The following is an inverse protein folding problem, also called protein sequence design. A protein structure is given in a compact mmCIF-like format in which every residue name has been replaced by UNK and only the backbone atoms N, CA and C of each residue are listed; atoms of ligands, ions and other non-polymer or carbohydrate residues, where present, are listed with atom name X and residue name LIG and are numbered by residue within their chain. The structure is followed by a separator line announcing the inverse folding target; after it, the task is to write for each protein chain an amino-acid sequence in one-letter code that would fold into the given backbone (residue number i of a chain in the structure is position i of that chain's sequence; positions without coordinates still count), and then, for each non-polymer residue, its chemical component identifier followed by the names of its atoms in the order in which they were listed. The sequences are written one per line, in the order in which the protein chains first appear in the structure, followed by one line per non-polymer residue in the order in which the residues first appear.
data_IF_867216304119
#
_entry.id   IF_867216304119
#
_cell.length_a   1.000
_cell.length_b   1.000
_cell.length_c   1.000
_cell.angle_alpha   90.00
_cell.angle_beta   90.00
_cell.angle_gamma   90.00
#
_symmetry.space_group_name_H-M   'P 1'
#
loop_
_entity.id
_entity.type
_entity.pdbx_description
1 polymer ?
#
# COMPACT_ATOMS: atom_id res chain seq x y z
N UNK A 1 -12.35 -4.32 -9.47
CA UNK A 1 -12.03 -2.64 -9.38
C UNK A 1 -11.77 -2.43 -7.87
N UNK A 2 -12.04 -2.45 -6.74
CA UNK A 2 -11.53 -1.88 -5.59
C UNK A 2 -10.03 -2.00 -5.18
N UNK A 3 -9.77 -3.46 -5.25
CA UNK A 3 -7.71 -3.06 -5.40
C UNK A 3 -7.32 -2.56 -6.29
N UNK A 4 -7.72 -2.35 -7.58
CA UNK A 4 -7.00 -1.13 -8.25
C UNK A 4 -7.41 0.29 -8.02
N UNK A 5 -8.07 0.21 -7.39
CA UNK A 5 -8.68 1.92 -6.66
C UNK A 5 -7.61 2.12 -5.30
N UNK A 6 -7.46 1.34 -4.62
CA UNK A 6 -6.65 1.03 -3.60
C UNK A 6 -5.27 1.37 -4.40
N UNK A 7 -4.23 0.79 -5.10
CA UNK A 7 -3.31 0.96 -5.78
C UNK A 7 -2.91 2.16 -6.14
N UNK A 8 -4.19 2.69 -7.44
CA UNK A 8 -4.40 4.18 -7.75
C UNK A 8 -4.13 4.77 -6.35
N UNK A 9 -5.12 5.29 -5.75
CA UNK A 9 -5.21 6.26 -4.46
C UNK A 9 -3.93 6.50 -3.69
N UNK A 10 -3.45 5.64 -3.63
CA UNK A 10 -2.08 5.12 -3.20
C UNK A 10 -0.73 5.45 -3.72
N UNK A 11 -0.85 5.46 -4.99
CA UNK A 11 0.08 6.18 -6.04
C UNK A 11 -0.38 7.84 -6.43
N UNK A 12 -1.19 7.58 -6.14
CA UNK A 12 -1.72 9.73 -6.24
C UNK A 12 -1.20 10.05 -4.98
N UNK A 13 -1.30 9.90 -3.34
CA UNK A 13 -0.51 10.13 -2.29
C UNK A 13 0.79 10.03 -2.79
N UNK A 14 1.69 8.90 -3.19
CA UNK A 14 3.06 8.68 -3.10
C UNK A 14 3.53 10.02 -4.11
N UNK A 15 2.73 10.05 -4.76
CA UNK A 15 3.42 11.22 -5.87
C UNK A 15 3.26 13.00 -5.67
N UNK A 16 2.59 13.16 -4.24
CA UNK A 16 2.54 14.21 -3.79
C UNK A 16 4.10 14.97 -3.43
N UNK A 17 3.99 16.30 -3.44
CA UNK A 17 5.48 17.03 -2.92
C UNK A 17 5.63 16.68 -1.71
N UNK A 18 4.35 16.93 -0.60
CA UNK A 18 3.93 16.52 0.34
C UNK A 18 5.32 15.35 1.09
N UNK A 19 4.88 14.37 -0.29
CA UNK A 19 5.58 12.71 0.35
C UNK A 19 7.11 12.96 0.17
N UNK A 20 7.22 13.91 -1.34
CA UNK A 20 8.70 13.43 -1.78
C UNK A 20 9.71 14.21 -0.86
N UNK A 21 9.15 15.44 -0.19
CA UNK A 21 9.93 16.34 0.43
C UNK A 21 10.19 15.20 1.88
N UNK A 22 9.23 14.63 2.72
CA UNK A 22 8.87 13.54 3.54
C UNK A 22 10.53 13.12 3.29
N UNK A 23 10.23 11.77 1.92
CA UNK A 23 11.42 11.31 1.38
C UNK A 23 12.98 11.62 1.71
N UNK A 24 12.94 13.29 0.82
CA UNK A 24 14.10 13.47 1.44
C UNK A 24 14.69 14.32 2.48
N UNK A 25 14.06 14.73 3.42
CA UNK A 25 14.15 14.55 4.67
C UNK A 25 14.52 13.70 5.45
N UNK A 26 14.03 12.22 5.55
CA UNK A 26 14.28 10.70 5.87
C UNK A 26 16.05 10.79 5.10
N UNK A 27 15.89 11.00 3.74
CA UNK A 27 17.06 9.95 2.98
C UNK A 27 18.11 10.86 3.89
N UNK A 28 18.29 12.36 4.41
CA UNK A 28 19.33 12.93 4.20
C UNK A 28 19.92 12.91 5.95
N UNK A 29 19.19 11.74 6.30
CA UNK A 29 19.59 11.25 7.58
C UNK A 29 20.45 10.23 7.79
N UNK A 30 20.72 9.47 6.45
CA UNK A 30 21.21 8.62 6.46
C UNK A 30 22.30 8.76 6.25
N UNK A 31 23.62 8.58 6.82
CA UNK A 31 24.80 8.98 6.65
C UNK A 31 25.72 7.22 6.63
N UNK A 32 25.47 6.51 6.67
CA UNK A 32 26.00 4.69 6.31
C UNK A 32 25.26 4.08 5.52
N UNK A 33 25.54 2.72 4.85
CA UNK A 33 24.27 2.03 3.85
C UNK A 33 23.61 1.43 4.85
N UNK A 34 24.32 0.59 6.14
CA UNK A 34 23.19 0.08 7.32
C UNK A 34 22.01 1.22 7.91
N UNK A 35 22.38 2.50 7.97
CA UNK A 35 21.56 3.42 8.76
C UNK A 35 20.50 3.70 7.84
N UNK A 36 20.83 3.87 5.95
CA UNK A 36 19.84 3.50 4.88
C UNK A 36 19.20 2.48 4.99
N UNK A 37 19.82 1.42 4.80
CA UNK A 37 19.43 0.04 5.14
C UNK A 37 17.91 -0.02 6.31
N UNK A 38 18.33 0.38 6.80
CA UNK A 38 17.48 0.29 8.28
C UNK A 38 16.20 0.98 8.21
N UNK A 39 16.45 2.48 7.46
CA UNK A 39 15.37 3.80 7.61
C UNK A 39 14.45 3.13 6.07
N UNK A 40 14.92 2.47 5.73
CA UNK A 40 14.01 2.17 4.41
C UNK A 40 13.26 1.26 4.81
N UNK A 41 13.70 0.33 5.62
CA UNK A 41 12.79 -1.46 5.98
C UNK A 41 11.81 -0.71 6.78
N UNK A 42 12.04 -0.03 8.22
CA UNK A 42 11.13 1.00 8.49
C UNK A 42 10.04 1.74 8.09
N UNK A 43 10.51 2.35 7.02
CA UNK A 43 9.32 3.60 6.23
C UNK A 43 8.63 2.68 5.26
N UNK A 44 9.32 1.16 4.79
CA UNK A 44 8.51 0.12 4.11
C UNK A 44 7.60 -0.54 4.79
N UNK A 45 8.12 -0.81 5.89
CA UNK A 45 6.88 -1.17 6.74
C UNK A 45 5.97 -0.52 7.51
N UNK A 46 5.81 0.71 7.57
CA UNK A 46 5.01 1.84 8.14
C UNK A 46 4.19 2.31 7.19
N UNK A 47 4.53 2.52 6.05
CA UNK A 47 3.60 3.01 4.42
C UNK A 47 3.11 1.53 3.90
N UNK A 48 2.99 0.34 3.78
CA UNK A 48 3.16 -0.45 3.82
C UNK A 48 1.52 -0.85 4.47
N UNK A 49 2.19 -0.24 5.95
CA UNK A 49 0.91 -1.05 7.13
C UNK A 49 -0.51 0.25 6.37
N UNK A 50 -0.04 1.41 6.35
CA UNK A 50 -0.89 2.55 6.43
C UNK A 50 -2.12 1.97 4.78
N UNK A 51 -1.18 1.91 3.59
CA UNK A 51 -1.69 1.45 2.37
C UNK A 51 -0.28 0.43 1.77
N UNK A 52 -1.18 -0.91 0.99
CA UNK A 52 0.00 -1.59 0.28
C UNK A 52 0.33 -0.91 -0.84
N UNK A 53 -0.52 -0.28 -1.50
CA UNK A 53 0.05 0.57 -2.96
C UNK A 53 1.02 1.69 -2.69
N UNK A 54 0.63 2.37 -1.51
CA UNK A 54 1.33 3.49 -1.30
C UNK A 54 2.94 3.28 -0.94
N UNK A 55 2.56 2.19 -0.28
CA UNK A 55 3.95 1.74 0.58
C UNK A 55 4.72 1.21 -0.38
N UNK A 56 3.98 0.09 -1.68
CA UNK A 56 4.98 -0.08 -2.42
C UNK A 56 6.12 1.21 -3.76
N UNK A 57 5.04 2.33 -3.59
CA UNK A 57 5.53 3.26 -4.56
C UNK A 57 6.62 4.34 -4.03
N UNK A 58 6.01 4.46 -2.27
CA UNK A 58 7.20 5.56 -1.61
C UNK A 58 8.25 4.61 -1.46
N UNK A 59 7.79 3.25 -0.81
CA UNK A 59 9.27 2.75 -0.40
C UNK A 59 9.85 2.69 -2.06
N UNK A 60 10.09 2.48 -2.81
CA UNK A 60 10.82 2.70 -3.99
C UNK A 60 11.32 4.31 -4.13
N UNK A 61 10.56 4.71 -4.01
CA UNK A 61 10.80 6.34 -4.23
C UNK A 61 11.98 6.11 -3.32
N UNK A 62 12.15 6.02 -1.70
CA UNK A 62 12.69 6.20 -0.85
C UNK A 62 13.87 5.35 -1.01
N UNK A 63 14.10 4.50 -1.32
CA UNK A 63 15.39 3.01 -1.71
C UNK A 63 16.05 3.86 -2.75
N UNK A 64 15.38 4.88 -4.18
CA UNK A 64 16.23 5.22 -4.91
C UNK A 64 17.09 6.88 -4.43
N UNK A 65 16.06 7.26 -4.15
CA UNK A 65 16.85 8.84 -3.05
C UNK A 65 17.92 8.19 -2.29
N UNK A 66 17.57 7.12 -1.43
CA UNK A 66 18.83 6.28 -0.83
C UNK A 66 19.75 6.25 -1.49
N UNK A 67 19.69 5.60 -2.45
CA UNK A 67 20.84 4.71 -3.76
C UNK A 67 21.67 6.13 -4.12
N UNK A 68 20.88 7.36 -4.64
CA UNK A 68 21.50 8.57 -4.59
C UNK A 68 22.33 9.08 -3.84
N UNK A 69 21.91 9.39 -2.57
CA UNK A 69 22.69 9.97 -1.39
C UNK A 69 23.86 9.49 -0.83
N UNK A 70 23.54 8.21 -0.47
CA UNK A 70 24.35 6.88 -0.10
C UNK A 70 25.50 6.51 -0.80
N UNK A 71 26.65 6.79 -0.95
CA UNK A 71 27.55 6.20 -1.44
C UNK A 71 28.20 4.46 -1.30
N UNK A 72 27.90 3.64 -1.47
CA UNK A 72 28.54 1.87 -1.28
C UNK A 72 26.80 1.46 -0.67
N UNK A 73 25.90 2.04 -0.80
CA UNK A 73 24.95 1.07 -0.88
C UNK A 73 24.18 0.29 -1.78
N UNK A 74 24.07 -1.22 -1.29
CA UNK A 74 23.67 -2.20 -2.27
C UNK A 74 22.19 -2.16 -2.70
N UNK A 75 22.30 -1.54 -4.01
CA UNK A 75 20.90 -1.08 -4.55
C UNK A 75 19.50 -2.08 -4.14
N UNK A 76 20.32 -3.04 -4.98
CA UNK A 76 19.27 -4.30 -4.72
C UNK A 76 18.64 -4.66 -3.39
N UNK A 77 19.18 -4.66 -2.46
CA UNK A 77 19.40 -4.55 -1.00
C UNK A 77 18.22 -3.56 -0.54
N UNK A 78 18.47 -2.16 -1.12
CA UNK A 78 17.58 -1.54 -0.54
C UNK A 78 16.42 -1.82 -0.76
N UNK A 79 15.97 -1.98 -2.48
CA UNK A 79 15.04 -2.39 -2.69
C UNK A 79 13.83 -3.55 -2.23
N UNK A 80 14.86 -4.45 -1.80
CA UNK A 80 14.28 -5.68 -1.08
C UNK A 80 13.60 -5.10 0.48
N UNK A 81 14.37 -4.39 1.17
CA UNK A 81 13.57 -3.93 2.46
C UNK A 81 13.06 -2.87 2.40
N UNK A 82 12.68 -2.14 1.17
CA UNK A 82 11.81 -1.17 1.15
C UNK A 82 10.42 -2.23 0.68
N UNK A 83 10.24 -3.61 -0.49
CA UNK A 83 9.11 -4.60 -0.07
C UNK A 83 9.44 -4.88 0.90
N UNK A 84 9.94 -5.00 1.59
CA UNK A 84 10.00 -6.47 2.98
C UNK A 84 8.67 -5.45 3.59
N UNK A 85 8.04 -4.22 3.68
CA UNK A 85 6.53 -3.73 4.31
C UNK A 85 5.43 -4.74 3.47
N UNK A 86 5.37 -5.52 2.15
CA UNK A 86 4.48 -6.38 2.38
C UNK A 86 4.41 -7.06 3.13
N UNK A 87 4.98 -7.93 4.11
CA UNK A 87 5.17 -8.80 5.71
C UNK A 87 4.09 -8.59 6.14
N UNK A 88 3.89 -7.47 6.69
CA UNK A 88 2.57 -6.65 7.10
C UNK A 88 1.04 -6.45 6.36
N UNK A 89 0.44 -7.01 7.05
CA UNK A 89 -0.89 -6.44 6.52
C UNK A 89 -1.43 -5.86 7.57
N UNK A 90 -1.78 -4.87 6.89
CA UNK A 90 -1.96 -3.67 7.60
C UNK A 90 -3.26 -2.76 7.11
N UNK A 91 -3.75 -1.54 7.29
CA UNK A 91 -4.97 -0.97 7.16
C UNK A 91 -5.86 -1.57 5.51
N UNK A 92 -5.11 -1.92 4.63
CA UNK A 92 -5.46 -2.18 3.37
C UNK A 92 -5.41 -3.66 2.99
N UNK A 93 -5.57 -4.66 4.48
CA UNK A 93 -5.43 -5.77 4.03
C UNK A 93 -6.88 -6.15 3.45
N UNK A 94 -7.08 -6.95 2.04
CA UNK A 94 -8.12 -7.12 1.57
C UNK A 94 -8.88 -8.13 2.33
N UNK A 95 -8.67 -9.03 2.61
CA UNK A 95 -9.45 -10.02 3.47
C UNK A 95 -9.87 -9.95 4.50
N UNK A 96 -9.82 -9.07 5.45
CA UNK A 96 -10.63 -8.50 6.69
C UNK A 96 -11.51 -7.06 6.24
N UNK A 97 -11.11 -6.44 5.25
CA UNK A 97 -11.30 -5.29 5.26
C UNK A 97 -13.00 -5.97 4.36
N UNK A 98 -12.49 -6.98 3.06
CA UNK A 98 -13.72 -7.50 2.79
C UNK A 98 -14.82 -8.06 3.40
N UNK A 99 -14.43 -8.81 4.97
CA UNK A 99 -14.93 -9.32 5.82
C UNK A 99 -15.87 -8.25 6.70
N UNK A 100 -15.29 -7.47 6.72
CA UNK A 100 -15.93 -5.78 7.23
C UNK A 100 -17.02 -5.42 6.50
N UNK A 101 -17.29 -5.45 5.44
CA UNK A 101 -17.82 -4.80 4.35
C UNK A 101 -19.38 -6.02 4.25
N UNK A 102 -20.40 -5.29 4.34
CA UNK A 102 -21.79 -5.80 4.42
C UNK A 102 -22.08 -6.26 2.84
N UNK A 103 -23.09 -7.33 2.66
CA UNK A 103 -22.95 -7.74 1.48
C UNK A 103 -21.24 -8.98 0.82
N UNK A 104 -20.92 -9.02 2.20
CA UNK A 104 -19.68 -9.86 1.61
C UNK A 104 -20.14 -11.52 1.14
N UNK A 105 -19.11 -12.33 0.87
CA UNK A 105 -19.53 -13.76 0.19
C UNK A 105 -19.72 -15.08 1.69
N UNK A 106 -18.86 -14.16 2.69
CA UNK A 106 -19.39 -15.06 3.80
C UNK A 106 -19.95 -14.62 4.59
N UNK A 107 -20.68 -13.71 4.12
CA UNK A 107 -21.79 -13.08 5.74
C UNK A 107 -22.62 -13.80 6.13
N UNK A 108 -23.45 -14.64 5.24
CA UNK A 108 -24.12 -16.01 5.63
C UNK A 108 -23.63 -16.79 6.85
N UNK A 109 -22.42 -16.91 6.99
CA UNK A 109 -21.33 -18.34 7.38
C UNK A 109 -21.27 -17.65 8.84
N UNK A 110 -20.28 -16.25 8.49
CA UNK A 110 -19.60 -15.65 9.61
C UNK A 110 -20.42 -14.16 10.09
N UNK A 111 -20.79 -13.80 9.42
CA UNK A 111 -21.10 -12.23 9.29
C UNK A 111 -20.53 -11.22 8.86
N UNK A 112 -20.90 -9.81 9.49
CA UNK A 112 -19.94 -9.18 9.38
C UNK A 112 -19.07 -8.61 10.62
N UNK A 113 -17.41 -9.14 10.40
CA UNK A 113 -16.08 -8.78 11.26
C UNK A 113 -15.69 -7.73 10.98
N UNK A 114 -15.73 -6.91 12.42
CA UNK A 114 -15.24 -5.43 12.36
C UNK A 114 -13.82 -5.17 12.18
N UNK A 115 -13.41 -4.74 11.98
CA UNK A 115 -11.65 -4.49 11.97
C UNK A 115 -11.08 -4.36 13.08
N UNK A 116 -11.53 -3.87 14.10
CA UNK A 116 -11.00 -3.97 15.61
C UNK A 116 -11.18 -5.27 15.81
N UNK A 117 -11.62 -6.26 15.19
CA UNK A 117 -11.27 -7.57 15.79
C UNK A 117 -10.02 -8.75 14.81
N UNK A 118 -9.60 -8.04 13.63
CA UNK A 118 -8.63 -8.31 13.32
C UNK A 118 -7.85 -7.37 12.87
N UNK A 119 -7.75 -6.37 12.18
CA UNK A 119 -6.30 -5.46 11.89
C UNK A 119 -6.47 -4.89 12.58
N UNK A 120 -6.87 -3.93 14.24
CA UNK A 120 -6.43 -3.82 15.19
C UNK A 120 -6.68 -4.03 16.47
N UNK A 121 -6.94 -5.57 16.51
CA UNK A 121 -6.94 -6.03 17.46
C UNK A 121 -5.12 -6.40 18.12
N UNK A 122 -5.47 -6.03 18.88
CA UNK A 122 -3.94 -6.44 20.38
C UNK A 122 -3.03 -7.31 19.69
N UNK A 123 -3.48 -8.48 19.25
CA UNK A 123 -2.44 -9.79 18.80
C UNK A 123 -2.14 -9.38 17.22
N UNK A 124 -2.53 -9.11 16.69
CA UNK A 124 -2.24 -8.69 15.06
C UNK A 124 -1.13 -6.95 14.79
N UNK A 125 -1.31 -5.83 16.42
CA UNK A 125 -0.67 -4.91 16.17
C UNK A 125 0.59 -5.48 17.20
N UNK A 126 0.82 -6.49 17.82
CA UNK A 126 1.54 -6.55 18.30
C UNK A 126 2.54 -7.94 17.54
N UNK A 127 1.67 -8.40 16.72
CA UNK A 127 2.63 -9.44 15.71
C UNK A 127 3.46 -8.49 14.23
N UNK A 128 2.62 -7.05 14.32
CA UNK A 128 2.86 -6.29 12.99
C UNK A 128 4.74 -5.25 14.22
N UNK A 129 4.80 -4.90 15.32
CA UNK A 129 5.38 -4.50 15.93
C UNK A 129 6.67 -5.74 16.00
N UNK A 130 6.77 -6.35 16.07
CA UNK A 130 6.97 -7.30 16.45
C UNK A 130 8.04 -8.14 14.83
N UNK A 131 7.24 -7.99 13.61
CA UNK A 131 7.86 -7.84 12.12
C UNK A 131 8.60 -6.78 11.97
N UNK A 132 7.97 -5.35 12.53
CA UNK A 132 9.00 -4.21 12.28
C UNK A 132 10.32 -4.43 12.73
N UNK A 133 10.41 -4.82 13.65
CA UNK A 133 11.49 -5.16 14.47
C UNK A 133 12.42 -6.19 14.03
N UNK A 134 12.06 -7.28 13.53
CA UNK A 134 12.51 -8.49 12.96
C UNK A 134 13.11 -8.26 11.52
N UNK A 135 12.19 -7.15 10.91
CA UNK A 135 12.86 -7.29 9.27
C UNK A 135 13.37 -5.84 9.91
N UNK A 136 14.02 -4.80 10.92
CA UNK A 136 14.95 -3.99 10.65
C UNK A 136 16.17 -4.81 11.22
N UNK A 137 16.13 -5.54 12.31
CA UNK A 137 17.23 -6.23 12.57
C UNK A 137 17.79 -7.28 11.60
N UNK A 138 17.42 -7.74 10.75
CA UNK A 138 17.42 -8.69 9.24
C UNK A 138 18.32 -7.99 8.83
N UNK A 139 17.73 -7.07 7.85
CA UNK A 139 18.41 -6.16 6.87
C UNK A 139 19.37 -5.21 7.54
N UNK A 140 19.23 -4.92 8.61
CA UNK A 140 20.46 -4.29 8.69
C UNK A 140 21.55 -4.86 9.39
N UNK A 141 22.11 -6.43 9.46
CA UNK A 141 22.68 -7.48 9.84
C UNK A 141 23.28 -8.03 8.08
N UNK A 142 22.43 -7.97 7.28
CA UNK A 142 22.64 -8.62 5.90
C UNK A 142 24.12 -7.26 5.29
N UNK A 143 25.15 -7.30 5.36
CA UNK A 143 26.35 -6.91 4.73
C UNK A 143 27.08 -7.89 3.27
N UNK A 144 26.52 -7.01 2.26
CA UNK A 144 26.60 -7.52 0.84
C UNK A 144 28.61 -7.77 1.22
N UNK A 145 29.40 -8.48 0.08
CA UNK A 145 30.61 -7.98 -0.01
C UNK A 145 30.94 -7.33 -1.02
N UNK A 146 31.82 -6.68 -0.67
CA UNK A 146 32.93 -5.22 -1.54
C UNK A 146 32.34 -5.33 -2.84
N UNK A 147 32.70 -6.79 -3.82
CA UNK A 147 32.50 -7.04 -5.35
C UNK A 147 31.20 -7.48 -5.51
N UNK A 148 29.99 -7.45 -4.37
CA UNK A 148 28.89 -7.47 -4.59
C UNK A 148 28.11 -6.44 -4.72
N UNK A 149 28.67 -5.05 -4.48
CA UNK A 149 27.77 -3.94 -4.04
C UNK A 149 27.53 -3.60 -5.68
N UNK A 150 26.15 -3.68 -6.12
CA UNK A 150 25.65 -2.99 -7.27
C UNK A 150 25.45 -1.63 -6.39
N UNK A 151 25.65 -0.60 -7.03
CA UNK A 151 25.28 0.87 -6.80
C UNK A 151 24.13 1.23 -7.64
N UNK A 152 22.81 2.23 -7.34
CA UNK A 152 22.01 2.66 -8.09
C UNK A 152 22.64 3.61 -9.14
N UNK A 153 22.20 2.82 -10.23
CA UNK A 153 22.87 3.71 -11.46
C UNK A 153 21.67 4.82 -11.86
N UNK A 154 21.46 5.47 -12.28
CA UNK A 154 20.73 6.32 -13.15
C UNK A 154 20.34 6.22 -13.96
N UNK A 155 18.96 5.29 -14.34
CA UNK A 155 18.71 4.88 -15.77
C UNK A 155 17.78 6.32 -15.48
N UNK A 156 17.92 6.87 -16.76
CA UNK A 156 16.88 8.50 -16.87
C UNK A 156 15.53 7.52 -16.97
N UNK A 157 14.59 7.36 -15.61
CA UNK A 157 13.05 7.22 -16.05
C UNK A 157 12.68 8.49 -14.71
N UNK A 158 13.15 9.67 -14.80
CA UNK A 158 12.37 10.66 -14.22
C UNK A 158 12.97 12.15 -15.11
N UNK A 159 11.56 12.65 -16.35
CA UNK A 159 11.86 13.47 -16.68
C UNK A 159 11.46 14.50 -15.64
N UNK A 160 12.17 15.43 -14.46
CA UNK A 160 11.57 16.42 -13.50
C UNK A 160 10.26 16.71 -13.95
N UNK A 161 9.49 16.69 -13.12
CA UNK A 161 7.98 17.56 -13.34
C UNK A 161 7.93 18.26 -14.05
N UNK A 162 7.95 18.71 -15.17
CA UNK A 162 8.00 19.74 -15.74
C UNK A 162 7.62 21.06 -15.30
N UNK A 163 8.12 22.59 -14.63
CA UNK A 163 7.02 23.26 -14.05
C UNK A 163 6.47 24.14 -15.04
N UNK A 164 5.24 23.64 -15.11
CA UNK A 164 4.36 23.96 -16.60
C UNK A 164 3.98 25.68 -16.35
N UNK A 165 4.71 26.04 -16.91
CA UNK A 165 4.44 27.59 -17.35
C UNK A 165 3.22 28.06 -17.63
N UNK A 166 2.04 28.48 -17.17
CA UNK A 166 0.76 29.17 -17.06
C UNK A 166 0.10 30.07 -17.63
N UNK A 167 1.67 31.01 -18.03
CA UNK A 167 1.97 32.57 -19.00
C UNK A 167 1.47 31.58 -20.31
N UNK A 168 0.26 32.80 -21.01
CA UNK A 168 -0.46 32.03 -22.27
C UNK A 168 -1.08 31.14 -22.60
N UNK A 169 -1.62 29.71 -21.16
CA UNK A 169 -2.58 29.10 -21.80
C UNK A 169 -4.06 29.97 -21.42
N UNK A 170 -5.13 29.49 -22.10
CA UNK A 170 -6.21 29.75 -21.55
C UNK A 170 -6.82 29.84 -20.39
N UNK A 171 -7.92 30.69 -19.93
CA UNK A 171 -8.33 30.27 -18.66
C UNK A 171 -8.82 29.20 -18.11
N UNK A 172 -9.41 28.35 -18.99
CA UNK A 172 -9.85 26.97 -18.35
C UNK A 172 -8.48 26.10 -18.14
N UNK A 173 -7.89 25.71 -18.87
CA UNK A 173 -6.50 25.29 -18.85
C UNK A 173 -5.82 25.87 -17.47
N UNK A 174 -5.58 26.98 -16.76
CA UNK A 174 -5.20 27.24 -15.87
C UNK A 174 -6.18 27.54 -14.42
N UNK A 175 -7.48 26.81 -14.61
CA UNK A 175 -8.48 26.25 -14.17
C UNK A 175 -7.52 25.18 -13.19
N UNK A 176 -7.36 24.37 -14.32
CA UNK A 176 -6.55 22.87 -13.42
C UNK A 176 -5.50 23.12 -12.87
N UNK A 177 -4.61 24.10 -13.03
CA UNK A 177 -3.69 24.31 -12.14
C UNK A 177 -3.79 24.91 -10.99
N UNK A 178 -4.57 24.88 -10.19
CA UNK A 178 -5.31 26.12 -9.13
C UNK A 178 -5.58 24.72 -8.46
N UNK A 179 -4.72 24.76 -7.27
CA UNK A 179 -5.47 24.12 -6.15
C UNK A 179 -6.70 24.60 -5.30
N UNK A 180 -7.06 25.75 -5.21
CA UNK A 180 -8.67 25.75 -5.09
C UNK A 180 -9.51 24.84 -5.34
N UNK A 181 -9.47 24.26 -6.91
CA UNK A 181 -10.08 23.32 -7.54
C UNK A 181 -10.49 21.87 -7.07
N UNK A 182 -9.11 21.56 -6.53
CA UNK A 182 -8.68 20.34 -5.84
C UNK A 182 -9.32 20.25 -4.19
N UNK A 183 -9.43 21.38 -3.63
CA UNK A 183 -10.00 21.48 -2.30
C UNK A 183 -11.41 21.45 -2.39
N UNK A 184 -11.89 22.27 -3.17
CA UNK A 184 -13.54 22.23 -3.57
C UNK A 184 -13.78 21.01 -3.73
N UNK A 185 -13.32 19.84 -4.93
CA UNK A 185 -13.67 18.21 -5.13
C UNK A 185 -13.40 17.60 -3.44
N UNK A 186 -12.50 17.82 -2.46
CA UNK A 186 -11.93 17.32 -2.12
C UNK A 186 -13.43 17.80 -0.50
N UNK A 187 -14.14 18.09 -0.89
CA UNK A 187 -15.26 18.37 -0.08
C UNK A 187 -15.96 17.41 0.42
N UNK A 188 -16.78 17.02 -0.59
CA UNK A 188 -17.39 15.62 -1.57
C UNK A 188 -16.83 14.57 -1.02
N UNK A 189 -15.70 13.57 -1.16
CA UNK A 189 -15.65 12.64 -0.20
C UNK A 189 -15.39 13.17 1.35
N UNK A 190 -15.04 14.10 1.47
CA UNK A 190 -14.67 14.37 3.02
C UNK A 190 -16.33 14.48 3.65
N UNK A 191 -17.06 15.43 3.14
CA UNK A 191 -18.50 15.29 3.88
C UNK A 191 -19.24 13.89 3.63
N UNK A 192 -19.02 12.98 2.90
CA UNK A 192 -18.97 11.82 2.35
C UNK A 192 -18.76 10.85 3.84
N UNK A 193 -17.36 11.08 4.41
CA UNK A 193 -16.19 10.19 5.48
C UNK A 193 -17.55 10.84 6.56
N UNK A 194 -17.52 12.26 6.68
CA UNK A 194 -18.26 12.70 8.10
C UNK A 194 -19.64 12.26 8.45
N UNK A 195 -20.49 12.50 7.57
CA UNK A 195 -22.07 12.12 7.51
C UNK A 195 -21.96 9.99 7.83
N UNK A 196 -20.88 9.49 6.98
CA UNK A 196 -20.90 7.97 7.12
C UNK A 196 -20.56 7.69 8.49
N UNK A 197 -19.42 8.29 9.33
CA UNK A 197 -19.24 8.54 10.90
C UNK A 197 -19.92 8.28 11.18
N UNK A 198 -21.42 9.51 11.12
CA UNK A 198 -22.14 10.38 12.28
C UNK A 198 -23.61 9.17 12.11
N UNK A 199 -23.24 8.23 11.55
CA UNK A 199 -24.75 7.61 11.25
C UNK A 199 -24.54 6.07 10.94
N UNK A 200 -23.42 5.70 11.17
CA UNK A 200 -23.05 4.12 11.14
C UNK A 200 -21.86 4.40 12.20
N UNK A 201 -21.08 5.25 12.81
CA UNK A 201 -19.92 5.14 13.43
C UNK A 201 -18.71 5.05 12.99
N UNK A 202 -17.56 4.30 13.97
CA UNK A 202 -16.07 4.16 13.32
C UNK A 202 -16.50 2.76 12.30
N UNK A 203 -16.77 2.57 11.54
CA UNK A 203 -16.69 1.58 10.38
C UNK A 203 -15.75 1.88 9.16
N UNK A 204 -14.48 1.20 9.23
CA UNK A 204 -13.39 1.01 8.31
C UNK A 204 -13.64 -0.40 7.31
N UNK A 205 -14.32 -0.03 6.01
CA UNK A 205 -14.88 -0.60 5.15
C UNK A 205 -13.66 -0.48 4.09
N UNK A 206 -13.75 -1.65 2.80
CA UNK A 206 -12.76 -1.10 1.67
C UNK A 206 -13.35 0.12 0.99
N UNK A 207 -14.98 0.06 0.95
CA UNK A 207 -14.50 1.94 0.17
C UNK A 207 -14.64 2.36 0.98
N UNK A 208 -14.47 2.38 2.12
CA UNK A 208 -14.47 3.64 3.01
C UNK A 208 -12.78 4.49 3.13
N UNK A 209 -11.91 3.02 2.69
CA UNK A 209 -10.57 3.56 3.05
C UNK A 209 -10.44 4.13 1.65
N UNK A 210 -11.03 3.55 0.34
CA UNK A 210 -10.88 4.35 -0.85
C UNK A 210 -10.99 5.68 -0.63
N UNK A 211 -12.23 5.89 -0.19
CA UNK A 211 -13.03 7.24 -0.41
C UNK A 211 -11.07 8.06 0.61
N UNK A 212 -11.16 7.89 1.83
CA UNK A 212 -10.13 8.70 2.96
C UNK A 212 -8.99 8.29 1.94
N UNK A 213 -8.81 7.77 1.17
CA UNK A 213 -7.24 7.74 0.43
C UNK A 213 -7.51 8.56 -0.64
N UNK A 214 -8.65 8.94 -1.37
CA UNK A 214 -8.67 9.83 -2.37
C UNK A 214 -8.89 11.02 -2.08
N UNK A 215 -9.72 11.49 -0.85
CA UNK A 215 -9.34 12.59 0.33
C UNK A 215 -8.27 13.51 0.48
N UNK A 216 -7.61 12.80 0.79
CA UNK A 216 -5.88 12.77 0.90
C UNK A 216 -5.12 12.86 0.19
N UNK A 217 -5.10 12.54 -0.98
CA UNK A 217 -4.72 12.75 -2.50
C UNK A 217 -5.56 13.77 -3.13
N UNK A 218 -6.40 14.09 -3.60
CA UNK A 218 -6.91 15.90 -3.32
C UNK A 218 -6.50 16.79 -2.55
N UNK A 219 -6.51 16.38 -1.42
CA UNK A 219 -5.52 17.78 -0.27
C UNK A 219 -3.89 17.83 -0.25
N UNK A 220 -3.45 16.96 -0.78
CA UNK A 220 -2.19 16.85 -0.49
C UNK A 220 -1.37 17.11 -2.31
N UNK A 221 -2.34 17.03 -3.34
CA UNK A 221 -2.05 17.23 -4.53
C UNK A 221 -2.19 19.03 -4.93
N UNK A 222 -1.00 19.85 -5.39
CA UNK A 222 -1.33 20.92 -6.19
C UNK A 222 -2.43 21.38 -6.72
N UNK A 223 -2.56 20.52 -7.90
CA UNK A 223 -3.58 20.99 -8.68
C UNK A 223 -4.55 19.77 -9.38
N UNK A 224 -5.60 19.78 -10.06
CA UNK A 224 -6.27 18.50 -10.83
C UNK A 224 -5.19 17.95 -11.49
N UNK A 225 -4.42 18.88 -12.36
CA UNK A 225 -3.14 18.43 -13.29
C UNK A 225 -2.40 17.55 -13.33
N UNK A 226 -2.34 17.87 -11.95
CA UNK A 226 -1.08 16.72 -10.89
C UNK A 226 -1.64 15.86 -10.84
N UNK A 227 -3.23 15.50 -10.37
CA UNK A 227 -3.59 14.45 -10.37
C UNK A 227 -4.21 13.54 -11.06
N UNK A 228 -4.18 14.37 -12.47
CA UNK A 228 -4.40 13.82 -13.83
C UNK A 228 -3.53 12.77 -13.93
N UNK A 229 -2.26 13.69 -14.06
CA UNK A 229 -0.75 13.02 -14.50
C UNK A 229 -0.68 11.91 -13.33
N UNK A 230 -0.76 11.99 -12.04
CA UNK A 230 -0.66 10.49 -11.37
C UNK A 230 -1.99 9.69 -11.21
N UNK A 231 -2.74 10.08 -11.62
CA UNK A 231 -3.64 8.57 -12.19
C UNK A 231 -3.68 8.15 -13.39
N UNK A 232 -2.92 9.01 -14.42
CA UNK A 232 -2.40 8.28 -15.79
C UNK A 232 -1.14 7.65 -15.77
N UNK A 233 -0.06 7.43 -14.86
CA UNK A 233 0.79 7.01 -14.54
C UNK A 233 0.45 5.27 -13.70
N UNK A 234 -0.31 6.13 -12.62
CA UNK A 234 -0.61 5.00 -11.98
C UNK A 234 -2.11 3.73 -12.46
N UNK A 235 -2.64 4.15 -13.40
CA UNK A 235 -3.08 3.46 -14.07
C UNK A 235 -2.19 2.50 -14.45
N UNK A 236 -1.00 2.39 -15.08
CA UNK A 236 -0.52 1.62 -15.91
C UNK A 236 -0.13 0.55 -14.65
N UNK A 237 0.30 1.12 -13.79
CA UNK A 237 0.67 0.12 -12.48
C UNK A 237 -0.40 -0.93 -12.11
N UNK A 238 -1.48 -0.59 -12.09
CA UNK A 238 -2.68 -0.86 -11.95
C UNK A 238 -3.25 -2.86 -13.04
N UNK A 239 -2.22 -1.77 -14.48
CA UNK A 239 -2.44 -3.53 -15.41
C UNK A 239 -2.58 -4.66 -15.32
N UNK A 240 -1.38 -5.37 -14.12
CA UNK A 240 -1.51 -6.54 -13.65
C UNK A 240 -2.51 -7.27 -12.78
N UNK A 241 -3.00 -6.04 -11.71
CA UNK A 241 -4.19 -6.50 -10.93
C UNK A 241 -5.47 -6.73 -12.14
N UNK A 242 -5.50 -5.87 -13.00
CA UNK A 242 -7.03 -5.98 -13.59
C UNK A 242 -6.52 -7.31 -14.29
N UNK A 243 -5.24 -7.98 -14.93
CA UNK A 243 -5.09 -9.19 -15.58
C UNK A 243 -5.67 -10.03 -14.73
N UNK A 244 -4.69 -10.11 -13.96
CA UNK A 244 -4.76 -10.59 -12.86
C UNK A 244 -6.24 -11.44 -12.05
N UNK A 245 -6.91 -10.53 -11.38
CA UNK A 245 -7.63 -10.64 -10.25
C UNK A 245 -8.91 -11.39 -11.27
N UNK A 246 -9.24 -11.33 -12.25
CA UNK A 246 -10.67 -12.05 -13.08
C UNK A 246 -10.00 -13.46 -13.47
N UNK A 247 -8.83 -14.06 -13.80
CA UNK A 247 -8.15 -15.42 -13.62
C UNK A 247 -8.42 -15.91 -12.57
N UNK A 248 -7.69 -15.14 -11.11
CA UNK A 248 -8.01 -15.89 -10.05
C UNK A 248 -9.42 -16.06 -9.05
N UNK A 249 -9.87 -15.28 -9.51
CA UNK A 249 -11.52 -15.48 -9.65
C UNK A 249 -12.17 -16.43 -10.04
N UNK A 250 -11.60 -16.55 -11.50
CA UNK A 250 -12.21 -18.08 -11.83
C UNK A 250 -11.56 -19.06 -11.91
N UNK A 251 -10.59 -19.52 -11.30
CA UNK A 251 -9.68 -20.68 -10.68
C UNK A 251 -10.31 -20.81 -9.16
N UNK A 252 -10.78 -19.74 -8.66
CA UNK A 252 -11.51 -19.84 -6.77
C UNK A 252 -13.15 -20.62 -7.42
N UNK A 253 -13.47 -19.62 -8.04
CA UNK A 253 -15.07 -20.24 -8.67
C UNK A 253 -14.90 -21.96 -9.20
N UNK A 254 -13.94 -22.08 -10.02
CA UNK A 254 -13.94 -23.42 -10.61
C UNK A 254 -13.50 -24.50 -9.62
N UNK A 255 -12.97 -24.07 -8.08
CA UNK A 255 -12.33 -24.84 -6.87
C UNK A 255 -13.55 -24.77 -6.36
N UNK A 256 -14.60 -23.90 -6.23
CA UNK A 256 -15.72 -23.75 -5.46
C UNK A 256 -16.47 -24.74 -5.81
N UNK A 257 -17.24 -24.86 -7.07
CA UNK A 257 -17.97 -25.04 -7.57
C UNK A 257 -17.96 -26.73 -7.65
N UNK A 258 -16.34 -27.41 -8.25
CA UNK A 258 -16.03 -28.28 -8.34
C UNK A 258 -16.09 -29.45 -6.51
N UNK A 259 -16.15 -28.96 -5.78
CA UNK A 259 -16.74 -29.20 -4.64
C UNK A 259 -14.98 -29.17 -3.92
N UNK A 260 -14.18 -29.38 -4.26
CA UNK A 260 -12.54 -29.45 -3.96
C UNK A 260 -12.20 -28.31 -2.51
N UNK A 261 -12.69 -27.12 -2.52
CA UNK A 261 -12.67 -26.39 -1.61
C UNK A 261 -13.16 -27.10 -0.09
N UNK A 262 -14.66 -28.03 -0.49
CA UNK A 262 -14.89 -28.63 0.77
C UNK A 262 -14.08 -29.70 1.13
N UNK A 263 -13.26 -30.69 0.18
CA UNK A 263 -12.62 -31.99 0.05
C UNK A 263 -11.56 -31.32 0.77
N UNK A 264 -10.71 -30.26 0.48
CA UNK A 264 -9.53 -29.81 1.07
C UNK A 264 -9.69 -29.35 2.74
N UNK A 265 -10.81 -28.86 2.68
CA UNK A 265 -11.00 -28.33 4.22
C UNK A 265 -11.26 -29.59 5.08
N UNK A 266 -12.26 -30.07 4.67
CA UNK A 266 -12.88 -31.46 5.38
C UNK A 266 -11.93 -32.06 5.77
N UNK A 267 -10.52 -32.61 5.34
CA UNK A 267 -9.56 -33.25 5.68
C UNK A 267 -8.36 -32.41 5.97
N UNK A 268 -8.23 -31.29 6.04
CA UNK A 268 -7.28 -30.18 7.10
C UNK A 268 -8.02 -30.16 8.45
N UNK A 269 -9.61 -30.02 8.42
CA UNK A 269 -10.52 -29.89 9.49
C UNK A 269 -10.41 -31.33 10.29
N UNK A 270 -10.14 -32.68 9.35
CA UNK A 270 -9.62 -33.90 10.13
C UNK A 270 -8.70 -34.23 10.63
N UNK A 271 -8.02 -33.64 10.58
CA UNK A 271 -6.55 -33.50 11.23
C UNK A 271 -6.58 -32.71 12.58
N UNK A 272 -7.02 -31.75 12.48
CA UNK A 272 -6.95 -30.89 13.24
C UNK A 272 -7.29 -30.76 14.47
N UNK A 273 -7.09 -30.56 15.41
CA UNK A 273 -7.57 -29.90 16.82
C UNK A 273 -7.27 -28.90 17.77
N UNK A 274 -7.97 -28.53 18.72
CA UNK A 274 -7.95 -27.45 19.24
C UNK A 274 -6.49 -26.56 19.89
N UNK A 275 -5.68 -27.09 19.34
CA UNK A 275 -4.35 -26.86 19.70
C UNK A 275 -3.24 -26.33 18.50
N UNK A 276 -3.78 -27.76 17.53
CA UNK A 276 -3.15 -27.68 16.21
C UNK A 276 -3.77 -27.12 15.01
N UNK A 277 -4.71 -26.85 15.17
CA UNK A 277 -5.37 -25.79 14.37
C UNK A 277 -5.02 -24.46 14.32
N UNK A 278 -4.60 -23.37 14.90
CA UNK A 278 -3.75 -22.18 13.88
C UNK A 278 -2.79 -22.78 13.24
N UNK A 279 -1.82 -23.91 13.35
CA UNK A 279 -0.35 -24.20 12.45
C UNK A 279 -1.28 -24.91 11.41
N UNK A 280 -2.32 -25.91 11.45
CA UNK A 280 -2.78 -26.36 10.46
C UNK A 280 -3.81 -25.61 9.21
N UNK A 281 -4.42 -24.43 10.19
CA UNK A 281 -4.74 -23.56 9.12
C UNK A 281 -3.82 -22.41 8.17
N UNK A 282 -2.91 -22.13 9.10
CA UNK A 282 -1.20 -21.88 8.81
C UNK A 282 -0.91 -21.86 7.26
N UNK A 283 -1.00 -23.57 7.46
CA UNK A 283 -0.34 -24.58 6.44
C UNK A 283 -1.36 -24.64 4.81
N UNK A 284 -2.50 -24.59 5.40
CA UNK A 284 -3.35 -24.41 4.51
C UNK A 284 -4.07 -23.16 3.65
N UNK A 285 -3.07 -22.34 4.57
CA UNK A 285 -3.33 -21.48 3.63
C UNK A 285 -2.30 -21.00 2.79
N UNK A 286 -0.82 -21.28 2.80
CA UNK A 286 0.30 -21.09 1.75
C UNK A 286 0.12 -22.77 0.94
#
# INVERSE_FOLDING_TARGET
MQMSLILLTGFVIAKTPSVSNMIDRLASIAKTPTQAIGIIAVFGMVTFYINWGFGMIAGAFMAREMGRRVPGLHFPLAVAAAYAGDIIRGMTASIPLLMATEGNFMQSVVGVIPVTDTLFSWWNLGLSAALLFLVYWVFTRIKPEVDEIRPFKDVILDTPAEKVNTKGMPWVEKLEHYRILNLALAILPIGYIIVNFQQIGFNLNLNMLIVIFLAIGLLLQPSPASIGTAVKEGVLACRGIIMQFPLYAGIAGMVQVSGLADGISNWFVSIANVHTFPIVTFISAG
#
